data_IF_222968881558
#
_entry.id   IF_222968881558
#
_cell.length_a   1.000
_cell.length_b   1.000
_cell.length_c   1.000
_cell.angle_alpha   90.00
_cell.angle_beta   90.00
_cell.angle_gamma   90.00
#
_symmetry.space_group_name_H-M   'P 1'
#
loop_
_entity.id
_entity.type
_entity.pdbx_description
1 polymer ?
#
# COMPACT_ATOMS: atom_id res chain seq x y z
N UNK A 1 23.17 88.72 66.15
CA UNK A 1 23.90 87.11 65.39
C UNK A 1 23.45 86.12 66.24
N UNK A 2 23.30 85.86 67.22
CA UNK A 2 22.69 84.60 68.18
C UNK A 2 21.40 83.71 68.15
N UNK A 3 20.74 84.29 67.58
CA UNK A 3 19.19 83.81 66.87
C UNK A 3 19.11 83.68 66.22
N UNK A 4 19.82 83.91 65.10
CA UNK A 4 19.79 83.51 63.83
C UNK A 4 20.75 81.89 63.32
N UNK A 5 21.54 82.11 64.49
CA UNK A 5 22.64 80.62 64.55
C UNK A 5 21.77 79.64 65.18
N UNK A 6 20.83 79.81 66.43
CA UNK A 6 20.27 79.10 66.69
C UNK A 6 18.98 78.56 66.10
N UNK A 7 18.56 79.46 64.93
CA UNK A 7 17.33 78.83 64.00
C UNK A 7 17.87 77.60 63.06
N UNK A 8 19.34 78.45 62.51
CA UNK A 8 20.13 77.47 61.69
C UNK A 8 20.13 75.99 62.47
N UNK A 9 20.58 75.94 63.33
CA UNK A 9 21.18 74.97 64.40
C UNK A 9 19.64 74.33 64.41
N UNK A 10 18.62 74.57 64.87
CA UNK A 10 17.20 74.21 64.79
C UNK A 10 16.84 73.68 63.91
N UNK A 11 16.93 73.93 62.92
CA UNK A 11 17.08 73.79 61.30
C UNK A 11 17.95 72.24 60.52
N UNK A 12 18.79 72.27 61.22
CA UNK A 12 19.96 71.25 61.11
C UNK A 12 19.92 70.00 62.30
N UNK A 13 18.91 70.15 62.97
CA UNK A 13 18.79 69.31 64.24
C UNK A 13 17.06 68.73 63.82
N UNK A 14 16.19 69.28 62.96
CA UNK A 14 15.28 68.74 62.30
C UNK A 14 15.19 68.13 61.29
N UNK A 15 15.87 68.63 60.24
CA UNK A 15 16.39 67.77 59.25
C UNK A 15 17.58 66.38 59.86
N UNK A 16 18.23 66.34 61.27
CA UNK A 16 18.66 64.78 61.78
C UNK A 16 17.62 64.20 62.22
N UNK A 17 16.48 65.43 62.82
CA UNK A 17 15.46 63.91 63.30
C UNK A 17 14.90 62.67 62.06
N UNK A 18 14.39 63.46 60.87
CA UNK A 18 13.88 63.12 59.92
C UNK A 18 14.52 61.94 59.53
N UNK A 19 15.78 61.86 59.53
CA UNK A 19 16.94 60.88 58.67
C UNK A 19 16.56 59.64 59.59
N UNK A 20 16.19 58.97 60.67
CA UNK A 20 15.56 57.79 61.01
C UNK A 20 14.31 57.10 60.41
N UNK A 21 13.40 58.10 60.03
CA UNK A 21 12.24 58.01 59.53
C UNK A 21 12.76 57.38 58.15
N UNK A 22 13.15 58.01 57.59
CA UNK A 22 13.72 58.18 56.00
C UNK A 22 14.58 56.83 55.76
N UNK A 23 15.07 56.56 56.99
CA UNK A 23 15.49 55.23 56.69
C UNK A 23 15.24 53.94 56.86
N UNK A 24 13.96 53.88 57.62
CA UNK A 24 13.54 53.06 58.31
C UNK A 24 12.64 53.08 56.58
N UNK A 25 12.02 53.78 56.05
CA UNK A 25 10.99 53.96 54.86
C UNK A 25 12.09 53.33 53.73
N UNK A 26 13.78 53.66 53.58
CA UNK A 26 13.93 52.72 52.78
C UNK A 26 15.09 51.27 53.06
N UNK A 27 14.43 51.16 54.27
CA UNK A 27 15.21 49.19 55.05
C UNK A 27 13.81 48.80 53.98
N UNK A 28 12.46 49.56 54.42
CA UNK A 28 10.83 48.77 54.38
C UNK A 28 10.55 48.84 52.23
N UNK A 29 11.39 49.75 51.54
CA UNK A 29 11.44 49.55 49.97
C UNK A 29 12.17 49.05 49.87
N UNK A 30 13.52 48.55 50.40
CA UNK A 30 14.66 47.46 50.06
C UNK A 30 14.01 45.98 50.46
N UNK A 31 13.11 46.15 51.56
CA UNK A 31 12.59 44.62 51.71
C UNK A 31 11.90 44.06 50.61
N UNK A 32 10.64 45.56 50.40
CA UNK A 32 9.95 45.28 49.56
C UNK A 32 10.58 44.62 48.05
N UNK A 33 11.30 45.23 47.50
CA UNK A 33 12.19 45.35 45.94
C UNK A 33 12.81 43.83 46.26
N UNK A 34 13.34 43.20 47.65
CA UNK A 34 13.98 41.84 47.49
C UNK A 34 12.43 40.82 47.37
N UNK A 35 11.80 41.16 47.88
CA UNK A 35 10.46 39.99 48.12
C UNK A 35 10.10 40.31 46.30
N UNK A 36 9.77 41.19 45.10
CA UNK A 36 9.38 40.91 44.15
C UNK A 36 10.83 40.81 43.46
N UNK A 37 12.07 40.82 43.97
CA UNK A 37 12.84 40.19 43.14
C UNK A 37 12.56 38.81 43.11
N UNK A 38 12.44 38.14 44.44
CA UNK A 38 12.71 37.09 44.89
C UNK A 38 11.18 36.19 43.91
N UNK A 39 10.18 36.97 43.61
CA UNK A 39 8.82 36.56 43.10
C UNK A 39 9.19 36.58 42.00
N UNK A 40 10.07 37.25 41.41
CA UNK A 40 10.39 37.60 39.55
C UNK A 40 11.32 36.21 39.46
N UNK A 41 12.08 36.01 40.21
CA UNK A 41 12.96 34.89 40.36
C UNK A 41 12.14 33.30 40.00
N UNK A 42 11.14 33.17 41.29
CA UNK A 42 10.67 31.81 40.54
C UNK A 42 9.43 32.28 39.88
N UNK A 43 9.18 32.82 39.49
CA UNK A 43 7.95 33.15 38.09
C UNK A 43 8.80 32.69 36.84
N UNK A 44 10.37 33.33 37.12
CA UNK A 44 11.02 33.26 36.06
C UNK A 44 11.76 31.77 35.94
N UNK A 45 11.91 30.87 36.85
CA UNK A 45 12.43 29.53 37.10
C UNK A 45 10.77 28.51 36.68
N UNK A 46 9.77 29.08 37.38
CA UNK A 46 8.73 28.22 36.40
C UNK A 46 8.52 28.23 35.15
N UNK A 47 8.66 29.53 34.35
CA UNK A 47 8.57 29.61 32.96
C UNK A 47 9.58 28.77 32.59
N UNK A 48 10.58 28.98 33.04
CA UNK A 48 11.89 27.96 32.16
C UNK A 48 11.31 26.77 32.59
N UNK A 49 10.63 26.12 33.41
CA UNK A 49 10.54 24.65 33.56
C UNK A 49 9.88 24.37 32.55
N UNK A 50 8.37 25.30 32.31
CA UNK A 50 7.43 24.94 31.26
C UNK A 50 8.45 24.83 30.02
N UNK A 51 8.93 25.63 29.86
CA UNK A 51 9.58 26.14 28.53
C UNK A 51 10.09 24.82 28.08
N UNK A 52 11.38 24.31 29.24
CA UNK A 52 11.73 23.16 29.18
C UNK A 52 10.66 22.03 28.78
N UNK A 53 9.95 21.74 29.61
CA UNK A 53 8.77 20.41 29.19
C UNK A 53 8.01 20.67 27.61
N UNK A 54 8.43 21.55 27.28
CA UNK A 54 7.83 22.11 25.57
C UNK A 54 8.77 21.58 24.91
N UNK A 55 9.98 21.56 24.78
CA UNK A 55 11.24 21.52 23.99
C UNK A 55 11.87 19.89 24.37
N UNK A 56 11.52 19.46 25.49
CA UNK A 56 11.76 18.21 25.77
C UNK A 56 10.78 17.22 25.10
N UNK A 57 9.00 17.93 24.80
CA UNK A 57 7.69 17.41 24.10
C UNK A 57 8.08 17.35 22.67
N UNK A 58 8.82 18.68 22.31
CA UNK A 58 8.55 18.87 20.37
C UNK A 58 10.32 17.74 20.44
N UNK A 59 10.63 17.72 21.08
CA UNK A 59 12.23 16.87 20.65
C UNK A 59 11.57 15.46 20.68
N UNK A 60 11.28 14.65 21.82
CA UNK A 60 10.59 13.83 21.42
C UNK A 60 9.71 13.29 20.23
N UNK A 61 8.29 14.31 19.90
CA UNK A 61 7.53 14.09 18.87
C UNK A 61 8.66 14.32 17.24
N UNK A 62 9.33 15.10 17.43
CA UNK A 62 10.38 15.47 16.39
C UNK A 62 10.71 13.90 15.53
N UNK A 63 11.84 13.27 17.03
CA UNK A 63 12.48 12.12 16.69
C UNK A 63 11.34 11.01 16.34
N UNK A 64 9.93 10.78 16.91
CA UNK A 64 9.07 9.72 16.43
C UNK A 64 8.48 10.38 15.03
N UNK A 65 8.80 11.83 14.38
CA UNK A 65 8.18 11.85 13.41
C UNK A 65 9.56 11.74 12.07
N UNK A 66 10.77 11.79 12.67
CA UNK A 66 11.86 11.07 11.71
C UNK A 66 11.62 9.43 11.75
N UNK A 67 11.63 9.01 12.78
CA UNK A 67 11.47 7.16 12.52
C UNK A 67 10.10 6.70 11.77
N UNK A 68 9.61 7.77 12.08
CA UNK A 68 7.85 7.01 11.29
C UNK A 68 8.34 7.44 9.39
N UNK A 69 9.11 8.74 9.36
CA UNK A 69 9.23 8.65 7.86
C UNK A 69 10.32 7.85 7.04
N UNK A 70 11.32 7.58 8.11
CA UNK A 70 12.06 6.24 7.86
C UNK A 70 11.42 5.00 7.44
N UNK A 71 10.00 4.80 8.30
CA UNK A 71 9.59 3.46 8.35
C UNK A 71 8.88 3.72 6.49
N UNK A 72 8.22 5.12 6.80
CA UNK A 72 7.65 5.16 5.46
C UNK A 72 8.33 5.06 4.02
N UNK A 73 9.54 5.85 4.08
CA UNK A 73 10.91 5.30 3.15
C UNK A 73 11.21 3.77 2.60
N UNK A 74 11.11 3.28 3.83
CA UNK A 74 11.19 1.34 4.04
C UNK A 74 10.21 1.12 2.83
N UNK A 75 9.07 0.94 2.83
CA UNK A 75 7.76 0.98 2.30
C UNK A 75 7.68 1.36 0.95
N UNK A 76 8.32 2.19 0.93
CA UNK A 76 8.41 2.95 -0.56
C UNK A 76 9.34 2.13 -1.22
N UNK A 77 10.24 1.73 -0.88
CA UNK A 77 11.46 0.65 -1.46
C UNK A 77 10.72 -0.57 -1.42
N UNK A 78 10.34 -1.08 -0.45
CA UNK A 78 9.44 -2.45 -0.50
C UNK A 78 8.25 -2.15 -1.62
N UNK A 79 7.59 -1.16 -1.97
CA UNK A 79 6.52 -1.19 -3.27
C UNK A 79 7.34 -1.10 -4.22
N UNK A 80 8.40 -0.18 -4.46
CA UNK A 80 9.24 -0.36 -5.07
C UNK A 80 9.94 -1.35 -6.48
N UNK A 81 10.39 -1.90 -5.26
CA UNK A 81 10.72 -3.90 -5.36
C UNK A 81 9.60 -4.67 -6.14
N UNK A 82 8.45 -4.78 -5.41
CA UNK A 82 7.63 -5.29 -5.77
C UNK A 82 6.91 -4.96 -7.08
N UNK A 83 6.73 -4.23 -7.58
CA UNK A 83 6.25 -3.36 -8.67
C UNK A 83 7.05 -3.92 -10.12
N UNK A 84 8.82 -3.96 -9.49
CA UNK A 84 9.68 -4.23 -10.79
C UNK A 84 10.03 -5.91 -10.65
N UNK A 85 8.88 -6.37 -9.48
CA UNK A 85 9.01 -8.04 -9.79
C UNK A 85 7.60 -8.49 -10.47
N UNK A 86 6.46 -7.46 -10.65
CA UNK A 86 5.01 -7.42 -11.03
C UNK A 86 5.77 -7.40 -12.44
N UNK A 87 6.13 -6.20 -12.73
CA UNK A 87 6.72 -5.96 -14.23
C UNK A 87 7.76 -7.32 -14.97
N UNK A 88 8.64 -8.11 -13.79
CA UNK A 88 9.73 -8.79 -14.13
C UNK A 88 8.34 -10.29 -14.91
N UNK A 89 7.58 -10.97 -13.92
CA UNK A 89 6.87 -11.98 -14.31
C UNK A 89 5.47 -11.20 -14.63
N UNK A 90 5.38 -10.67 -15.11
CA UNK A 90 4.11 -10.03 -16.25
C UNK A 90 4.78 -10.34 -17.50
N UNK A 91 6.02 -9.64 -17.79
CA UNK A 91 7.44 -10.25 -19.09
C UNK A 91 7.31 -11.54 -19.05
N UNK A 92 7.89 -12.32 -18.40
CA UNK A 92 7.68 -14.08 -17.84
C UNK A 92 6.91 -14.71 -18.49
N UNK A 93 5.37 -14.12 -17.78
CA UNK A 93 3.60 -14.83 -18.34
C UNK A 93 3.67 -14.70 -19.81
N UNK A 94 3.94 -13.40 -20.02
CA UNK A 94 3.64 -12.73 -22.04
C UNK A 94 4.37 -13.54 -22.40
N UNK A 95 5.61 -13.72 -22.37
CA UNK A 95 6.81 -14.59 -23.14
C UNK A 95 6.23 -16.33 -23.00
N UNK A 96 5.96 -16.68 -21.97
CA UNK A 96 5.01 -17.92 -22.10
C UNK A 96 3.94 -18.19 -23.08
N UNK A 97 2.87 -16.94 -22.81
CA UNK A 97 1.72 -17.19 -23.67
C UNK A 97 1.92 -16.83 -25.32
N UNK A 98 3.26 -16.30 -25.18
CA UNK A 98 3.23 -15.90 -26.87
C UNK A 98 3.72 -17.05 -27.18
N UNK A 99 4.52 -18.09 -26.58
CA UNK A 99 5.28 -19.45 -26.73
C UNK A 99 4.04 -20.33 -26.58
N UNK A 100 3.32 -20.31 -26.04
CA UNK A 100 1.89 -21.19 -26.05
C UNK A 100 1.00 -21.05 -26.85
N UNK A 101 0.53 -19.90 -27.57
CA UNK A 101 0.10 -18.97 -29.12
C UNK A 101 1.06 -19.80 -30.26
N UNK A 102 2.27 -19.89 -30.19
CA UNK A 102 2.72 -20.20 -30.96
C UNK A 102 2.69 -22.02 -31.52
N UNK A 103 2.66 -22.52 -30.45
CA UNK A 103 2.64 -24.08 -30.25
C UNK A 103 0.99 -24.50 -30.71
N UNK A 104 0.02 -23.85 -30.44
CA UNK A 104 -1.40 -23.75 -30.74
C UNK A 104 -1.51 -23.39 -32.33
N UNK A 105 -0.68 -22.82 -32.87
CA UNK A 105 -0.62 -22.43 -34.37
C UNK A 105 -0.15 -23.52 -34.87
N UNK A 106 0.81 -23.73 -34.43
CA UNK A 106 1.48 -25.34 -34.92
C UNK A 106 0.86 -26.53 -35.43
N UNK A 107 -0.37 -26.62 -33.90
CA UNK A 107 -0.94 -27.43 -33.57
C UNK A 107 -1.99 -27.72 -35.06
N UNK A 108 -2.91 -26.56 -34.99
CA UNK A 108 -3.79 -26.36 -35.67
C UNK A 108 -3.33 -26.44 -37.06
N UNK A 109 -1.61 -26.72 -37.34
CA UNK A 109 -1.77 -26.23 -39.20
C UNK A 109 -1.48 -27.86 -38.86
N UNK A 110 -0.75 -28.42 -37.99
CA UNK A 110 -1.24 -30.29 -38.19
C UNK A 110 -2.08 -30.49 -38.29
N UNK A 111 -2.97 -30.32 -37.58
CA UNK A 111 -4.28 -30.33 -37.70
C UNK A 111 -5.05 -30.06 -38.95
N UNK A 112 -4.95 -29.26 -39.61
CA UNK A 112 -5.15 -28.58 -41.03
C UNK A 112 -4.59 -29.78 -41.94
N UNK A 113 -3.43 -29.63 -41.86
CA UNK A 113 -2.91 -30.65 -42.90
C UNK A 113 -3.37 -31.97 -42.83
N UNK A 114 -3.43 -32.66 -41.85
CA UNK A 114 -3.78 -33.89 -41.52
C UNK A 114 -5.72 -34.12 -41.82
N UNK A 115 -6.24 -33.19 -42.09
CA UNK A 115 -7.60 -32.89 -42.23
C UNK A 115 -7.55 -32.94 -44.01
N UNK A 116 -6.63 -34.32 -44.58
CA UNK A 116 -6.69 -33.95 -45.95
C UNK A 116 -8.46 -33.92 -46.74
N UNK A 117 -8.22 -32.98 -47.58
CA UNK A 117 -9.56 -32.60 -48.27
C UNK A 117 -9.95 -33.95 -49.44
N UNK A 118 -10.15 -34.67 -49.10
CA UNK A 118 -10.97 -35.82 -49.54
C UNK A 118 -11.55 -36.53 -48.60
N UNK A 119 -11.67 -37.00 -47.21
CA UNK A 119 -12.37 -37.66 -46.47
C UNK A 119 -13.40 -36.91 -45.62
N UNK A 120 -14.34 -36.91 -45.54
CA UNK A 120 -15.20 -36.46 -44.65
C UNK A 120 -15.13 -35.53 -43.75
N UNK A 121 -15.07 -34.26 -43.42
CA UNK A 121 -14.20 -33.91 -41.79
C UNK A 121 -14.95 -34.12 -41.05
N UNK A 122 -14.20 -33.98 -39.50
CA UNK A 122 -14.77 -34.84 -38.64
C UNK A 122 -15.74 -33.28 -38.32
N UNK A 123 -16.03 -32.40 -38.54
CA UNK A 123 -16.87 -31.26 -38.58
C UNK A 123 -18.36 -32.31 -39.29
N UNK A 124 -17.81 -32.19 -40.58
CA UNK A 124 -19.28 -33.15 -41.55
C UNK A 124 -19.63 -34.13 -40.22
N UNK A 125 -19.55 -35.06 -40.13
CA UNK A 125 -19.51 -36.05 -39.40
C UNK A 125 -20.09 -35.67 -37.95
N UNK A 126 -19.43 -34.93 -37.16
CA UNK A 126 -20.45 -34.12 -36.26
C UNK A 126 -21.76 -33.45 -36.07
N UNK A 127 -22.11 -32.76 -37.63
CA UNK A 127 -22.82 -32.33 -38.31
C UNK A 127 -24.21 -33.08 -38.64
N UNK A 128 -23.77 -34.23 -39.27
CA UNK A 128 -24.38 -35.28 -40.18
C UNK A 128 -25.26 -35.96 -38.36
N UNK A 129 -23.88 -36.25 -37.22
CA UNK A 129 -24.89 -36.86 -36.40
C UNK A 129 -25.79 -35.70 -35.78
N UNK A 130 -25.69 -34.61 -35.43
CA UNK A 130 -26.56 -34.00 -34.88
C UNK A 130 -27.90 -34.02 -35.77
N UNK A 131 -27.68 -33.57 -36.94
CA UNK A 131 -28.60 -33.80 -37.86
C UNK A 131 -29.54 -35.13 -37.69
N UNK A 132 -28.70 -36.14 -37.65
CA UNK A 132 -29.92 -37.26 -37.24
C UNK A 132 -30.28 -37.56 -36.35
N UNK A 133 -29.92 -37.29 -34.60
CA UNK A 133 -30.52 -37.01 -33.34
C UNK A 133 -31.23 -35.86 -33.81
N UNK A 134 -31.34 -34.51 -34.18
CA UNK A 134 -32.41 -33.85 -34.58
C UNK A 134 -33.64 -34.36 -34.84
N UNK A 135 -33.33 -35.58 -35.84
CA UNK A 135 -34.59 -36.46 -36.59
C UNK A 135 -34.71 -37.30 -35.72
N UNK A 136 -34.13 -38.20 -34.53
CA UNK A 136 -34.40 -39.23 -34.22
C UNK A 136 -35.43 -38.35 -33.13
N UNK A 137 -35.09 -37.12 -32.29
CA UNK A 137 -35.68 -36.80 -31.50
C UNK A 137 -37.49 -35.90 -32.14
N UNK A 138 -36.97 -35.55 -33.01
CA UNK A 138 -38.52 -34.83 -33.33
C UNK A 138 -39.53 -35.45 -34.52
N UNK A 139 -38.98 -36.51 -34.93
CA UNK A 139 -40.25 -37.63 -35.91
C UNK A 139 -40.46 -38.48 -35.17
N UNK A 140 -41.98 -39.15 -35.15
CA UNK A 140 -42.41 -39.88 -34.83
C UNK A 140 -42.29 -41.25 -35.76
N UNK A 141 -41.28 -42.01 -35.69
CA UNK A 141 -40.49 -43.23 -36.17
C UNK A 141 -40.78 -44.01 -36.01
N UNK A 142 -41.56 -45.67 -37.02
CA UNK A 142 -41.54 -46.44 -36.63
C UNK A 142 -40.24 -47.23 -35.98
N UNK A 143 -40.68 -48.14 -34.88
CA UNK A 143 -38.91 -49.09 -34.02
C UNK A 143 -38.27 -49.68 -34.96
N UNK A 144 -38.30 -49.88 -36.67
CA UNK A 144 -37.67 -50.68 -36.97
C UNK A 144 -36.94 -49.62 -37.87
N UNK A 145 -37.50 -48.24 -37.82
CA UNK A 145 -36.97 -47.35 -38.30
C UNK A 145 -35.58 -47.10 -37.61
N UNK A 146 -36.42 -46.45 -36.20
CA UNK A 146 -35.77 -45.97 -34.85
C UNK A 146 -34.43 -46.86 -35.03
N UNK A 147 -34.63 -48.36 -35.20
CA UNK A 147 -33.48 -49.03 -35.11
C UNK A 147 -32.34 -48.90 -35.90
N UNK A 148 -32.43 -48.62 -36.79
CA UNK A 148 -31.60 -48.34 -38.21
C UNK A 148 -30.73 -47.18 -38.23
N UNK A 149 -31.99 -46.17 -37.44
CA UNK A 149 -31.40 -44.18 -37.07
C UNK A 149 -29.93 -44.80 -36.28
N UNK A 150 -30.70 -45.22 -35.07
CA UNK A 150 -29.67 -45.47 -33.88
C UNK A 150 -28.37 -45.88 -34.55
N UNK A 151 -28.18 -47.04 -34.99
CA UNK A 151 -27.15 -47.76 -35.53
C UNK A 151 -26.49 -47.52 -36.18
N UNK A 152 -26.95 -45.85 -37.18
CA UNK A 152 -26.50 -45.27 -37.99
C UNK A 152 -25.59 -44.40 -37.25
N UNK A 153 -26.27 -43.55 -35.91
CA UNK A 153 -26.04 -42.35 -35.39
C UNK A 153 -24.42 -43.37 -34.29
N UNK A 154 -24.50 -44.61 -33.99
CA UNK A 154 -23.43 -45.44 -33.76
C UNK A 154 -22.22 -45.46 -34.26
N UNK A 155 -22.45 -46.26 -35.46
CA UNK A 155 -21.44 -46.10 -37.05
C UNK A 155 -20.79 -44.77 -36.73
N UNK A 156 -21.40 -44.02 -37.26
CA UNK A 156 -20.86 -42.68 -36.82
C UNK A 156 -20.34 -41.85 -36.08
N UNK A 157 -20.18 -42.20 -34.58
CA UNK A 157 -19.85 -41.77 -33.53
C UNK A 157 -19.00 -42.65 -33.08
N UNK A 158 -18.51 -44.01 -33.54
CA UNK A 158 -17.31 -44.82 -33.63
C UNK A 158 -16.07 -44.06 -34.63
N UNK A 159 -16.86 -44.21 -36.15
CA UNK A 159 -16.30 -43.30 -37.39
C UNK A 159 -15.49 -42.33 -36.53
N UNK A 160 -16.52 -41.32 -35.89
CA UNK A 160 -16.08 -39.82 -35.43
C UNK A 160 -14.65 -40.28 -34.39
N UNK A 161 -14.88 -41.16 -33.60
CA UNK A 161 -14.16 -41.22 -32.30
C UNK A 161 -12.52 -41.79 -32.94
N UNK A 162 -12.70 -42.76 -33.76
CA UNK A 162 -11.60 -44.01 -34.34
C UNK A 162 -11.03 -42.94 -35.14
N UNK A 163 -11.24 -41.45 -35.36
CA UNK A 163 -10.65 -40.60 -36.52
C UNK A 163 -9.53 -39.41 -35.25
N UNK A 164 -10.79 -39.50 -34.42
CA UNK A 164 -10.08 -38.43 -33.25
C UNK A 164 -8.47 -39.29 -32.63
N UNK A 165 -9.08 -40.58 -32.51
CA UNK A 165 -7.96 -41.38 -31.89
C UNK A 165 -6.85 -41.25 -33.04
N UNK A 166 -7.19 -41.50 -34.23
CA UNK A 166 -6.19 -41.64 -34.76
C UNK A 166 -4.90 -40.35 -35.31
N UNK A 167 -5.67 -39.07 -34.65
CA UNK A 167 -5.14 -37.72 -34.93
C UNK A 167 -4.48 -37.75 -33.82
N UNK A 168 -4.85 -38.30 -32.79
CA UNK A 168 -4.38 -38.45 -31.41
C UNK A 168 -3.43 -39.49 -30.91
N UNK A 169 -3.00 -40.42 -31.84
CA UNK A 169 -2.14 -41.15 -32.14
C UNK A 169 -1.00 -40.93 -32.56
N UNK A 170 -0.80 -39.60 -33.55
CA UNK A 170 0.55 -39.08 -33.50
C UNK A 170 1.35 -38.52 -32.09
N UNK A 171 2.46 -39.24 -32.34
CA UNK A 171 2.67 -39.24 -31.23
C UNK A 171 3.18 -37.39 -30.85
N UNK A 172 4.22 -36.85 -32.13
CA UNK A 172 4.39 -35.58 -32.28
C UNK A 172 3.04 -34.47 -31.54
N UNK A 173 1.57 -34.93 -31.68
CA UNK A 173 0.55 -33.96 -31.70
C UNK A 173 0.60 -34.13 -30.06
N UNK A 174 0.44 -35.16 -29.38
CA UNK A 174 0.84 -35.43 -27.94
C UNK A 174 2.06 -34.80 -27.37
N UNK A 175 3.47 -34.91 -27.56
CA UNK A 175 4.40 -34.07 -27.11
C UNK A 175 3.59 -32.85 -26.89
N UNK A 176 3.22 -31.93 -28.30
CA UNK A 176 3.34 -30.82 -28.57
C UNK A 176 2.09 -30.53 -27.89
N UNK A 177 0.69 -30.81 -27.20
CA UNK A 177 -0.41 -30.84 -26.68
C UNK A 177 0.28 -30.72 -24.78
N UNK A 178 1.35 -31.62 -24.72
CA UNK A 178 1.88 -31.17 -23.27
C UNK A 178 2.65 -30.75 -22.97
N UNK A 179 3.23 -29.91 -24.15
CA UNK A 179 4.42 -29.07 -24.26
C UNK A 179 3.43 -27.63 -23.95
N UNK A 180 2.18 -27.57 -24.88
CA UNK A 180 1.13 -26.37 -24.04
C UNK A 180 1.11 -26.81 -23.02
N UNK A 181 0.45 -27.78 -22.46
CA UNK A 181 -0.09 -27.80 -21.12
C UNK A 181 0.58 -27.13 -20.15
N UNK A 182 2.12 -27.94 -20.22
CA UNK A 182 3.15 -27.57 -19.32
C UNK A 182 3.48 -25.62 -19.38
N UNK A 183 3.95 -25.02 -20.46
CA UNK A 183 4.02 -23.46 -20.54
C UNK A 183 2.31 -22.78 -20.49
N UNK A 184 1.11 -23.28 -20.06
CA UNK A 184 0.06 -22.97 -19.37
C UNK A 184 0.08 -23.25 -18.00
N UNK A 185 0.03 -24.34 -17.37
CA UNK A 185 0.57 -24.74 -15.85
C UNK A 185 1.64 -23.32 -15.36
N UNK A 186 2.95 -23.33 -16.04
CA UNK A 186 3.89 -22.39 -16.03
C UNK A 186 3.67 -20.99 -16.21
N UNK A 187 2.52 -20.42 -17.07
CA UNK A 187 1.85 -19.19 -17.20
C UNK A 187 0.84 -18.65 -16.15
N UNK A 188 0.13 -19.85 -15.85
CA UNK A 188 -0.81 -20.08 -14.84
C UNK A 188 0.03 -19.48 -12.78
N UNK A 189 1.22 -20.20 -12.96
CA UNK A 189 1.91 -19.73 -11.94
C UNK A 189 2.95 -18.37 -11.91
N UNK A 190 2.94 -18.17 -13.19
CA UNK A 190 3.65 -16.23 -13.06
C UNK A 190 2.22 -15.52 -13.04
N UNK A 191 1.23 -16.02 -13.33
CA UNK A 191 -0.08 -15.31 -13.15
C UNK A 191 0.04 -14.95 -11.63
N UNK A 192 0.06 -16.33 -10.72
CA UNK A 192 -0.69 -16.40 -9.25
C UNK A 192 0.66 -15.57 -8.42
N UNK A 193 1.86 -15.67 -8.80
CA UNK A 193 3.09 -14.76 -8.68
C UNK A 193 2.71 -13.16 -9.04
N UNK A 194 2.61 -12.48 -9.85
CA UNK A 194 2.06 -11.49 -10.25
C UNK A 194 0.89 -10.96 -9.78
N UNK A 195 -0.07 -11.78 -9.16
CA UNK A 195 -1.23 -11.30 -8.23
C UNK A 195 -0.46 -11.27 -6.86
N UNK A 196 0.28 -11.72 -6.05
CA UNK A 196 0.60 -12.11 -5.03
C UNK A 196 1.73 -10.67 -4.89
N UNK A 197 2.92 -9.98 -5.74
CA UNK A 197 3.37 -9.21 -5.60
C UNK A 197 2.54 -8.17 -5.85
N UNK A 198 1.64 -8.35 -6.56
CA UNK A 198 0.69 -6.84 -6.77
C UNK A 198 -0.17 -6.64 -5.20
N UNK A 199 -0.40 -8.02 -4.56
CA UNK A 199 -1.39 -7.50 -3.70
C UNK A 199 -0.12 -6.80 -2.21
N UNK A 200 1.20 -7.79 -2.50
CA UNK A 200 1.88 -7.04 -1.33
C UNK A 200 2.17 -5.43 -1.97
N UNK A 201 2.61 -5.26 -3.22
CA UNK A 201 3.06 -3.88 -3.45
C UNK A 201 1.42 -3.14 -2.89
N UNK A 202 0.16 -3.37 -2.77
CA UNK A 202 -0.98 -2.52 -2.32
C UNK A 202 -1.08 -2.65 -1.21
N UNK A 203 -0.73 -3.37 0.15
CA UNK A 203 -0.04 -3.48 1.29
C UNK A 203 0.92 -2.50 1.65
N UNK A 204 1.91 -2.55 0.97
CA UNK A 204 2.91 -1.74 1.30
C UNK A 204 2.67 -0.11 1.02
N UNK A 205 2.09 0.31 -0.08
CA UNK A 205 1.44 1.05 -0.44
C UNK A 205 0.60 1.95 0.86
N UNK A 206 -0.22 1.19 1.20
CA UNK A 206 -1.44 1.50 2.25
C UNK A 206 -0.88 1.55 4.06
N UNK A 207 0.23 1.31 3.80
CA UNK A 207 1.44 0.65 5.17
C UNK A 207 2.45 2.00 4.96
N UNK A 208 2.55 2.71 3.76
CA UNK A 208 3.08 3.53 3.99
C UNK A 208 2.11 5.22 3.59
N UNK A 209 1.29 4.63 3.31
CA UNK A 209 0.33 6.16 3.14
C UNK A 209 -0.23 6.13 5.12
N UNK A 210 -0.01 4.88 5.52
CA UNK A 210 -0.81 5.74 7.51
C UNK A 210 0.71 5.84 7.96
N UNK A 211 1.87 5.56 7.80
CA UNK A 211 2.99 5.70 8.38
C UNK A 211 3.03 7.65 7.98
N UNK A 212 3.12 7.79 6.73
CA UNK A 212 2.95 9.25 6.35
C UNK A 212 1.56 9.86 7.28
N UNK A 213 0.62 9.51 6.95
CA UNK A 213 -0.69 10.28 7.62
C UNK A 213 -0.38 10.64 9.77
N UNK A 214 0.44 9.51 9.89
CA UNK A 214 0.93 9.45 11.56
C UNK A 214 1.91 10.51 11.41
N UNK A 215 2.76 10.58 10.68
CA UNK A 215 4.01 11.27 10.54
C UNK A 215 3.51 12.76 10.42
N UNK A 216 2.73 13.10 9.46
CA UNK A 216 2.17 14.58 9.14
C UNK A 216 1.44 14.91 10.96
N UNK A 217 0.80 14.15 11.39
CA UNK A 217 -0.03 14.24 12.78
C UNK A 217 1.09 13.99 13.44
N UNK A 218 1.99 13.69 13.83
CA UNK A 218 3.05 14.08 14.71
C UNK A 218 3.79 15.28 14.57
N UNK A 219 4.22 15.62 13.43
CA UNK A 219 4.65 16.78 13.01
C UNK A 219 3.70 18.30 13.45
N UNK A 220 2.44 17.96 13.09
CA UNK A 220 1.70 18.85 13.59
C UNK A 220 1.41 19.30 15.23
N UNK A 221 1.88 18.08 15.52
CA UNK A 221 1.34 18.45 17.42
C UNK A 221 2.56 19.16 17.65
N UNK A 222 3.68 18.60 16.74
CA UNK A 222 5.39 19.62 17.59
C UNK A 222 5.17 20.45 17.12
N UNK A 223 4.39 21.31 15.74
CA UNK A 223 4.21 22.28 15.65
C UNK A 223 3.43 23.25 16.43
N UNK A 224 2.46 22.34 17.27
CA UNK A 224 1.32 23.01 18.29
C UNK A 224 2.30 23.62 19.64
N UNK A 225 3.14 22.20 20.11
CA UNK A 225 3.92 22.82 20.59
C UNK A 225 5.10 23.46 21.07
N UNK A 226 5.20 23.70 19.54
CA UNK A 226 6.48 24.75 19.42
C UNK A 226 5.78 26.07 19.56
N UNK A 227 4.85 26.49 18.93
CA UNK A 227 3.80 27.73 19.42
C UNK A 227 3.39 28.09 20.72
N UNK A 228 3.28 26.80 21.36
CA UNK A 228 2.94 27.31 22.85
C UNK A 228 4.06 27.35 23.54
N UNK A 229 5.09 26.85 23.46
CA UNK A 229 6.51 27.39 23.87
C UNK A 229 6.84 29.07 23.87
N UNK A 230 6.50 29.21 21.92
CA UNK A 230 7.11 30.81 21.66
C UNK A 230 5.75 31.56 22.86
N UNK A 231 4.54 31.14 22.92
CA UNK A 231 3.65 32.02 23.73
C UNK A 231 4.12 31.64 25.42
N UNK A 232 5.22 31.35 25.61
CA UNK A 232 5.18 31.53 26.85
C UNK A 232 6.65 31.77 27.25
N UNK A 233 7.64 31.78 26.26
CA UNK A 233 8.62 32.61 26.51
C UNK A 233 8.85 33.94 25.98
#
# INVERSE_FOLDING_TARGET
SIKVKSKEIQRGLLEQEDIPGMLIELQDQRGKLRQESLAFKDRRSQLNAEASKWVDKRNELNRTTEELIDKAKKFKKLRDESNTNVAQYKKKRDESNEKANQLYARINDIRKEHNHAGERSIRDLRCEIDHLEFQQQTKVLSPDKEKQLVDKIAVLRANLRGRKEQLEKNEELRKLLDEVQALRDQASSYHDQVTKFAELAQEYHDQMIGAFKEADQTRAEADAAQKEFLKAQ
#
